data_IF_789902043842
#
_entry.id   IF_789902043842
#
_cell.length_a   1.000
_cell.length_b   1.000
_cell.length_c   1.000
_cell.angle_alpha   90.00
_cell.angle_beta   90.00
_cell.angle_gamma   90.00
#
_symmetry.space_group_name_H-M   'P 1'
#
loop_
_entity.id
_entity.type
_entity.pdbx_description
1 polymer ?
#
# COMPACT_ATOMS: atom_id res chain seq x y z
N UNK A 1 31.82 23.63 -21.67
CA UNK A 1 32.96 22.52 -21.65
C UNK A 1 33.73 22.56 -19.80
N UNK A 2 33.59 22.04 -19.37
CA UNK A 2 33.03 20.57 -19.23
C UNK A 2 32.66 20.15 -17.58
N UNK A 3 31.56 19.12 -17.63
CA UNK A 3 31.73 18.18 -16.86
C UNK A 3 31.91 17.88 -15.37
N UNK A 4 31.74 18.12 -14.22
CA UNK A 4 31.66 17.57 -13.15
C UNK A 4 30.58 16.21 -12.81
N UNK A 5 30.88 14.60 -12.85
CA UNK A 5 30.35 13.55 -12.40
C UNK A 5 30.39 13.70 -11.06
N UNK A 6 29.23 12.98 -11.16
CA UNK A 6 29.03 11.94 -9.96
C UNK A 6 28.83 12.53 -8.27
N UNK A 7 27.23 12.50 -8.03
CA UNK A 7 27.12 11.16 -6.89
C UNK A 7 26.61 12.07 -5.66
N UNK A 8 25.38 12.01 -5.57
CA UNK A 8 24.19 12.25 -4.52
C UNK A 8 23.11 11.70 -4.59
N UNK A 9 22.85 10.64 -4.61
CA UNK A 9 22.15 9.41 -4.37
C UNK A 9 20.73 9.78 -4.16
N UNK A 10 19.66 9.78 -5.01
CA UNK A 10 18.68 8.94 -4.92
C UNK A 10 17.49 9.46 -3.90
N UNK A 11 16.25 9.86 -3.77
CA UNK A 11 15.61 9.20 -3.18
C UNK A 11 14.99 9.42 -1.35
N UNK A 12 14.69 11.02 -1.36
CA UNK A 12 13.94 11.85 -0.43
C UNK A 12 12.86 12.10 -0.87
N UNK A 13 12.35 11.91 -2.27
CA UNK A 13 10.53 12.02 -2.68
C UNK A 13 9.94 11.34 -2.67
N UNK A 14 10.40 9.57 -2.89
CA UNK A 14 9.64 8.76 -3.04
C UNK A 14 9.12 7.81 -2.02
N UNK A 15 9.88 8.02 -0.81
CA UNK A 15 8.63 7.65 0.88
C UNK A 15 7.88 8.19 0.92
N UNK A 16 7.39 9.62 0.39
CA UNK A 16 6.23 10.80 0.42
C UNK A 16 4.61 9.85 0.47
N UNK A 17 5.14 9.45 -0.92
CA UNK A 17 3.44 8.82 -1.64
C UNK A 17 3.03 7.65 -1.09
N UNK A 18 3.73 6.88 0.31
CA UNK A 18 3.32 5.42 0.66
C UNK A 18 2.65 5.75 1.83
N UNK A 19 3.26 6.50 2.82
CA UNK A 19 2.70 7.17 4.03
C UNK A 19 1.43 7.94 4.20
N UNK A 20 0.29 7.59 4.03
CA UNK A 20 -1.11 8.53 4.26
C UNK A 20 -1.57 9.02 5.66
N UNK A 21 -0.83 9.97 6.28
CA UNK A 21 -0.85 10.76 7.62
C UNK A 21 -1.92 10.42 8.17
N UNK A 22 -3.62 10.17 7.57
CA UNK A 22 -4.68 9.92 7.94
C UNK A 22 -5.37 8.21 8.25
N UNK A 23 -4.29 7.93 7.82
CA UNK A 23 -4.29 6.45 8.47
C UNK A 23 -3.21 6.74 9.77
N UNK A 24 -2.01 7.00 9.49
CA UNK A 24 -1.30 7.26 10.62
C UNK A 24 -2.06 7.30 12.08
N UNK A 25 -2.94 8.43 12.74
CA UNK A 25 -3.78 9.17 12.85
C UNK A 25 -4.89 7.78 13.44
N UNK A 26 -5.34 6.81 12.39
CA UNK A 26 -6.49 6.20 12.98
C UNK A 26 -5.93 4.96 14.27
N UNK A 27 -7.22 5.02 14.92
CA UNK A 27 -6.78 3.42 15.98
C UNK A 27 -6.97 1.83 15.70
N UNK A 28 -5.78 1.04 15.43
CA UNK A 28 -6.06 0.09 14.76
C UNK A 28 -6.97 -0.48 15.97
N UNK A 29 -7.45 -1.45 15.64
CA UNK A 29 -8.95 -2.12 16.19
C UNK A 29 -8.38 -3.79 16.86
N UNK A 30 -7.02 -3.60 17.03
CA UNK A 30 -5.97 -4.91 17.48
C UNK A 30 -6.24 -5.89 16.46
N UNK A 31 -6.64 -5.97 15.33
CA UNK A 31 -6.82 -7.00 14.73
C UNK A 31 -5.02 -6.95 13.66
N UNK A 32 -4.89 -7.99 13.35
CA UNK A 32 -3.77 -8.45 12.17
C UNK A 32 -4.19 -7.77 11.13
N UNK A 33 -2.84 -7.03 10.67
CA UNK A 33 -2.71 -6.22 9.23
C UNK A 33 -4.56 -4.98 9.29
N UNK A 34 -4.41 -4.46 10.69
CA UNK A 34 -5.60 -3.77 10.55
C UNK A 34 -5.11 -2.43 9.60
N UNK A 35 -3.63 -1.88 10.05
CA UNK A 35 -3.71 -0.24 9.11
C UNK A 35 -3.64 -0.81 7.64
N UNK A 36 -2.51 -1.67 7.57
CA UNK A 36 -2.81 -2.19 5.97
C UNK A 36 -4.28 -2.03 5.47
N UNK A 37 -5.25 -2.75 6.12
CA UNK A 37 -6.40 -2.97 5.68
C UNK A 37 -7.14 -1.81 5.52
N UNK A 38 -6.77 -0.81 6.53
CA UNK A 38 -7.41 0.78 6.69
C UNK A 38 -6.91 1.64 5.33
N UNK A 39 -5.46 1.39 5.49
CA UNK A 39 -4.86 1.87 4.24
C UNK A 39 -5.36 2.08 2.79
N UNK A 40 -5.57 -0.15 2.61
CA UNK A 40 -5.85 -0.07 0.76
C UNK A 40 -7.60 0.31 0.73
N UNK A 41 -8.37 0.02 1.70
CA UNK A 41 -9.23 0.23 1.54
C UNK A 41 -9.91 2.10 1.17
N UNK A 42 -8.67 3.22 1.66
CA UNK A 42 -9.40 4.08 1.96
C UNK A 42 -8.31 4.50 0.59
N UNK A 43 -7.45 4.23 -0.14
CA UNK A 43 -6.83 3.92 -1.75
C UNK A 43 -7.75 3.80 -2.50
N UNK A 44 -8.58 2.41 -2.52
CA UNK A 44 -9.43 2.49 -3.46
C UNK A 44 -10.86 2.68 -3.53
N UNK A 45 -11.06 3.44 -2.46
CA UNK A 45 -12.23 4.45 -2.07
C UNK A 45 -12.31 5.47 -2.84
N UNK A 46 -10.53 6.03 -2.62
CA UNK A 46 -10.73 7.47 -3.48
C UNK A 46 -9.99 7.38 -4.96
N UNK A 47 -9.78 6.01 -5.29
CA UNK A 47 -9.56 6.16 -6.40
C UNK A 47 -10.88 6.49 -7.79
N UNK A 48 -10.50 6.46 -8.99
CA UNK A 48 -11.45 7.43 -10.25
C UNK A 48 -12.41 5.82 -10.34
N UNK A 49 -11.91 4.75 -10.17
CA UNK A 49 -12.84 3.30 -10.07
C UNK A 49 -14.20 3.01 -9.21
N UNK A 50 -14.13 3.72 -8.15
CA UNK A 50 -14.76 3.78 -7.10
C UNK A 50 -15.60 5.04 -7.11
N UNK A 51 -15.09 6.10 -7.57
CA UNK A 51 -15.73 7.42 -7.35
C UNK A 51 -16.30 7.89 -8.79
N UNK A 52 -15.99 7.32 -9.88
CA UNK A 52 -16.81 7.83 -11.30
C UNK A 52 -16.89 6.89 -11.80
N UNK A 53 -16.88 5.75 -12.26
CA UNK A 53 -17.20 4.31 -12.75
C UNK A 53 -18.28 3.47 -11.42
N UNK A 54 -18.26 3.86 -10.63
CA UNK A 54 -19.14 3.32 -9.36
C UNK A 54 -18.96 1.83 -9.36
N UNK A 55 -18.01 1.59 -9.53
CA UNK A 55 -17.64 -0.06 -9.93
C UNK A 55 -17.69 -0.84 -8.61
N UNK A 56 -17.79 -1.87 -8.09
CA UNK A 56 -17.57 -3.01 -6.66
C UNK A 56 -15.93 -2.50 -6.30
N UNK A 57 -15.47 -2.34 -5.51
CA UNK A 57 -14.20 -2.31 -4.80
C UNK A 57 -13.21 -4.00 -5.91
N UNK A 58 -13.77 -4.80 -5.52
CA UNK A 58 -13.45 -6.31 -5.81
C UNK A 58 -13.34 -6.10 -7.67
N UNK A 59 -14.16 -5.59 -7.94
CA UNK A 59 -13.77 -4.97 -9.77
C UNK A 59 -12.70 -4.24 -10.13
N UNK A 60 -12.53 -3.33 -9.29
CA UNK A 60 -11.46 -2.33 -9.32
C UNK A 60 -10.47 -2.92 -8.90
N UNK A 61 -10.08 -3.88 -8.33
CA UNK A 61 -8.71 -4.44 -8.03
C UNK A 61 -8.60 -5.69 -8.96
N UNK A 62 -9.69 -5.49 -9.95
CA UNK A 62 -9.39 -7.06 -10.84
C UNK A 62 -9.02 -6.31 -12.29
N UNK A 63 -9.76 -4.88 -12.27
CA UNK A 63 -10.10 -4.62 -14.10
C UNK A 63 -8.64 -3.83 -14.57
N UNK A 64 -7.44 -3.78 -13.61
CA UNK A 64 -6.45 -3.33 -14.35
C UNK A 64 -5.97 -2.15 -15.58
N UNK A 65 -7.71 -1.50 -15.47
CA UNK A 65 -7.59 -0.51 -16.64
C UNK A 65 -6.78 0.64 -16.45
N UNK A 66 -5.86 0.79 -15.92
CA UNK A 66 -5.33 2.21 -15.15
C UNK A 66 -6.36 3.10 -14.18
N UNK A 67 -7.69 3.09 -14.05
CA UNK A 67 -8.78 3.52 -13.01
C UNK A 67 -8.08 3.38 -11.90
N UNK A 68 -7.72 2.43 -11.26
CA UNK A 68 -7.06 2.50 -10.26
C UNK A 68 -5.32 2.46 -9.91
N UNK A 69 -4.59 3.58 -8.62
CA UNK A 69 -3.32 4.05 -9.40
C UNK A 69 -2.54 2.79 -8.14
N UNK A 70 -1.29 2.84 -9.20
CA UNK A 70 -0.06 1.51 -8.37
C UNK A 70 0.01 1.70 -7.20
N UNK A 71 -0.09 3.15 -6.67
CA UNK A 71 0.01 2.90 -4.97
C UNK A 71 -1.23 1.73 -4.22
N UNK A 72 -2.22 1.77 -5.20
CA UNK A 72 -3.21 0.81 -4.45
C UNK A 72 -3.26 -0.70 -4.53
N UNK A 73 -2.25 -1.13 -5.69
CA UNK A 73 -1.86 -2.56 -5.91
C UNK A 73 -0.55 -2.72 -5.26
N UNK A 74 0.22 -2.08 -4.74
CA UNK A 74 1.41 -1.94 -3.67
C UNK A 74 1.01 -2.31 -2.15
N UNK A 75 -0.24 -1.57 -1.95
CA UNK A 75 -0.55 -1.76 -0.64
C UNK A 75 -1.59 -3.25 -0.67
N UNK A 76 -2.32 -3.35 -1.29
CA UNK A 76 -2.34 -4.66 -1.85
C UNK A 76 -1.66 -5.98 -1.66
N UNK A 77 -0.65 -5.89 -2.71
CA UNK A 77 0.58 -6.60 -2.55
C UNK A 77 0.93 -6.93 -0.75
N UNK A 78 1.38 -5.50 -0.19
CA UNK A 78 1.96 -5.84 0.88
C UNK A 78 0.39 -6.86 2.19
N UNK A 79 -1.01 -6.12 1.86
CA UNK A 79 -2.09 -6.70 2.72
C UNK A 79 -1.99 -8.12 2.62
N UNK A 80 -1.30 -8.60 1.37
CA UNK A 80 -1.87 -9.85 0.96
C UNK A 80 -0.32 -10.84 1.67
N UNK A 81 0.89 -10.37 1.33
CA UNK A 81 1.59 -11.17 2.03
C UNK A 81 2.16 -10.87 3.93
N UNK A 82 1.02 -9.98 4.25
CA UNK A 82 0.72 -9.80 5.61
C UNK A 82 0.29 -10.59 6.47
N UNK A 83 -1.47 -10.83 5.56
CA UNK A 83 -2.04 -12.06 5.51
C UNK A 83 -1.46 -13.36 5.19
N UNK A 84 -0.66 -13.50 4.30
CA UNK A 84 -0.20 -14.92 4.21
C UNK A 84 0.91 -15.05 5.16
N UNK A 85 1.71 -14.27 5.84
CA UNK A 85 2.71 -14.18 7.37
C UNK A 85 1.70 -14.84 8.21
N UNK A 86 0.44 -14.88 8.16
CA UNK A 86 -0.37 -14.97 9.81
C UNK A 86 -0.69 -16.53 9.62
N UNK A 87 -0.31 -17.09 8.60
CA UNK A 87 -0.66 -18.88 8.03
C UNK A 87 0.80 -19.36 8.20
N UNK A 88 1.53 -18.69 7.54
CA UNK A 88 3.79 -19.37 7.09
C UNK A 88 3.86 -19.45 8.96
N UNK A 89 4.11 -20.36 9.34
CA UNK A 89 4.56 -20.74 10.85
C UNK A 89 6.36 -20.15 10.79
N UNK A 90 6.46 -19.63 9.29
CA UNK A 90 8.50 -19.40 9.21
C UNK A 90 8.14 -17.67 9.97
N UNK A 91 7.61 -17.18 9.69
CA UNK A 91 7.05 -15.60 10.14
C UNK A 91 6.92 -15.33 11.64
N UNK A 92 6.80 -16.65 12.32
CA UNK A 92 6.71 -16.44 13.50
C UNK A 92 7.98 -15.64 14.26
N UNK A 93 9.14 -16.58 13.94
CA UNK A 93 10.41 -15.92 14.42
C UNK A 93 10.60 -14.71 13.45
N UNK A 94 10.41 -14.61 12.33
CA UNK A 94 11.07 -13.03 11.95
C UNK A 94 9.90 -12.01 12.00
N UNK A 95 9.07 -11.78 12.61
CA UNK A 95 8.24 -11.11 12.56
C UNK A 95 7.25 -11.35 11.38
N UNK A 96 5.90 -10.52 11.56
CA UNK A 96 5.05 -10.24 10.30
C UNK A 96 5.55 -9.20 9.32
N UNK A 97 4.81 -9.51 7.85
CA UNK A 97 5.37 -8.94 7.01
C UNK A 97 4.44 -7.78 6.86
N UNK A 98 4.96 -6.49 6.78
CA UNK A 98 3.69 -4.53 6.25
C UNK A 98 3.16 -4.65 7.36
N UNK A 99 3.44 -5.27 8.65
CA UNK A 99 2.50 -4.60 9.80
C UNK A 99 3.25 -3.66 10.88
N UNK A 100 3.51 -2.59 10.30
CA UNK A 100 4.63 -1.62 10.99
C UNK A 100 3.46 -0.96 11.33
#
# INVERSE_FOLDING_TARGET
MQKKFMSSIHSTASQKEFADERVATQHSSGRSCDRLRQELKRCIKESDCVQKERRSAKDCINATDGSVPHRCFVLLSNFSDCKRSLVDMRSRFRGRKGDM
#
